data_IF_891301756813
#
_entry.id   IF_891301756813
#
_cell.length_a   1.000
_cell.length_b   1.000
_cell.length_c   1.000
_cell.angle_alpha   90.00
_cell.angle_beta   90.00
_cell.angle_gamma   90.00
#
_symmetry.space_group_name_H-M   'P 1'
#
loop_
_entity.id
_entity.type
_entity.pdbx_description
1 polymer ?
#
# COMPACT_ATOMS: atom_id res chain seq x y z
N UNK A 1 29.63 10.13 12.01
CA UNK A 1 31.24 10.39 11.81
C UNK A 1 31.92 11.23 12.78
N UNK A 2 31.20 11.84 13.88
CA UNK A 2 31.98 12.52 15.07
C UNK A 2 32.54 11.46 16.32
N UNK A 3 31.54 10.69 16.17
CA UNK A 3 31.84 9.30 16.96
C UNK A 3 32.87 8.88 17.01
N UNK A 4 33.79 8.99 15.28
CA UNK A 4 34.99 8.29 14.82
C UNK A 4 36.17 9.09 14.58
N UNK A 5 36.27 10.41 15.63
CA UNK A 5 37.27 11.39 15.46
C UNK A 5 37.53 11.63 13.85
N UNK A 6 36.72 11.35 12.75
CA UNK A 6 37.26 11.76 11.53
C UNK A 6 37.01 13.15 10.73
N UNK A 7 37.79 14.00 10.38
CA UNK A 7 37.23 15.44 10.06
C UNK A 7 37.35 15.38 8.26
N UNK A 8 36.66 15.84 7.66
CA UNK A 8 36.39 16.22 6.37
C UNK A 8 36.55 17.45 5.94
N UNK A 9 36.84 18.13 4.79
CA UNK A 9 37.02 19.26 3.60
C UNK A 9 36.34 19.22 2.64
N UNK A 10 35.49 20.06 2.33
CA UNK A 10 35.26 19.91 0.90
C UNK A 10 36.66 20.79 -0.11
N UNK A 11 36.47 20.25 -1.11
CA UNK A 11 37.58 20.81 -2.22
C UNK A 11 36.77 21.77 -2.73
N UNK A 12 35.50 21.78 -3.32
CA UNK A 12 35.06 23.02 -3.99
C UNK A 12 34.30 24.16 -2.99
N UNK A 13 33.98 24.08 -1.94
CA UNK A 13 33.12 24.60 -1.10
C UNK A 13 33.87 25.24 0.39
N UNK A 14 34.26 26.20 0.99
CA UNK A 14 35.61 26.66 1.81
C UNK A 14 34.68 26.29 3.40
N UNK A 15 34.69 25.13 3.55
CA UNK A 15 34.31 24.47 5.00
C UNK A 15 35.08 23.41 5.15
N UNK A 16 35.19 23.37 6.53
CA UNK A 16 36.59 22.70 7.49
C UNK A 16 35.77 22.29 8.55
N UNK A 17 35.72 20.54 8.66
CA UNK A 17 34.83 20.25 9.53
C UNK A 17 35.79 20.26 10.93
N UNK A 18 37.68 20.57 10.95
CA UNK A 18 38.42 20.71 11.91
C UNK A 18 38.45 22.08 12.46
N UNK A 19 37.50 22.85 12.20
CA UNK A 19 37.50 23.58 12.54
C UNK A 19 36.43 24.63 13.09
N UNK A 20 35.81 25.03 14.05
CA UNK A 20 34.50 25.27 14.92
C UNK A 20 33.41 25.69 13.97
N UNK A 21 34.20 27.16 13.44
CA UNK A 21 33.55 28.13 12.34
C UNK A 21 32.68 26.85 11.09
N UNK A 22 33.79 25.69 10.52
CA UNK A 22 33.67 25.08 9.60
C UNK A 22 32.39 23.80 9.83
N UNK A 23 32.24 23.48 11.28
CA UNK A 23 31.13 22.40 11.93
C UNK A 23 30.11 23.43 12.26
N UNK A 24 30.00 24.88 12.54
CA UNK A 24 28.80 25.73 12.58
C UNK A 24 28.01 25.47 10.93
N UNK A 25 28.93 25.95 9.73
CA UNK A 25 28.60 26.32 8.61
C UNK A 25 28.05 24.54 8.08
N UNK A 26 28.43 23.81 8.25
CA UNK A 26 28.17 22.78 8.07
C UNK A 26 26.22 22.24 8.67
N UNK A 27 26.56 22.61 10.23
CA UNK A 27 25.05 22.63 10.38
C UNK A 27 23.93 23.26 9.99
N UNK A 28 24.13 24.21 9.71
CA UNK A 28 23.43 25.49 8.87
C UNK A 28 22.48 24.63 8.07
N UNK A 29 23.90 24.22 6.71
CA UNK A 29 23.30 23.93 5.79
C UNK A 29 22.86 22.46 5.62
N UNK A 30 23.26 21.45 6.34
CA UNK A 30 22.43 20.63 6.68
C UNK A 30 21.02 20.60 7.44
N UNK A 31 20.68 21.87 8.15
CA UNK A 31 19.44 22.22 8.45
C UNK A 31 18.30 22.49 7.63
N UNK A 32 19.22 23.69 6.91
CA UNK A 32 18.46 23.98 5.05
C UNK A 32 18.32 22.91 4.55
N UNK A 33 18.99 22.06 4.12
CA UNK A 33 18.69 21.24 3.29
C UNK A 33 17.84 20.11 4.17
N UNK A 34 17.72 19.99 5.19
CA UNK A 34 16.94 19.32 5.60
C UNK A 34 15.43 19.77 5.86
N UNK A 35 15.04 21.22 5.95
CA UNK A 35 13.76 21.77 6.03
C UNK A 35 13.63 22.13 4.51
N UNK A 36 14.40 21.92 3.15
CA UNK A 36 13.87 21.99 2.03
C UNK A 36 13.36 20.47 1.29
N UNK A 37 13.99 19.35 1.86
CA UNK A 37 13.63 18.20 1.80
C UNK A 37 11.95 17.84 2.45
N UNK A 38 11.87 18.24 3.92
CA UNK A 38 10.56 18.28 4.43
C UNK A 38 9.26 19.27 3.93
N UNK A 39 9.69 20.43 3.21
CA UNK A 39 8.86 21.14 2.67
C UNK A 39 8.44 20.61 1.39
N UNK A 40 9.61 19.80 0.82
CA UNK A 40 9.02 19.25 -0.71
C UNK A 40 7.99 17.53 -0.51
N UNK A 41 8.71 17.57 0.79
CA UNK A 41 7.73 16.19 1.80
C UNK A 41 6.20 16.32 1.79
N UNK A 42 6.13 17.46 2.19
CA UNK A 42 4.88 18.16 2.66
C UNK A 42 4.00 18.59 1.17
N UNK A 43 4.55 19.53 0.43
CA UNK A 43 3.81 19.63 -1.05
C UNK A 43 3.43 18.46 -1.01
N UNK A 44 4.73 17.37 -1.37
CA UNK A 44 4.12 16.17 -2.04
C UNK A 44 2.83 15.84 -1.45
N UNK A 45 2.78 15.39 -0.21
CA UNK A 45 1.70 15.00 0.11
C UNK A 45 0.51 15.64 0.34
N UNK A 46 0.57 16.93 0.14
CA UNK A 46 -0.55 17.69 -0.38
C UNK A 46 -1.60 17.94 -1.30
N UNK A 47 -0.21 17.60 -3.04
CA UNK A 47 -0.94 17.25 -3.58
C UNK A 47 -1.42 15.95 -3.77
N UNK A 48 -1.20 15.00 -3.26
CA UNK A 48 -1.45 14.09 -3.30
C UNK A 48 -2.66 13.86 -2.48
N UNK A 49 -2.97 14.33 -1.45
CA UNK A 49 -4.21 14.18 -0.86
C UNK A 49 -5.26 14.90 -1.75
N UNK A 50 -5.23 15.88 -2.42
CA UNK A 50 -6.06 16.86 -3.17
C UNK A 50 -6.40 16.12 -4.69
N UNK A 51 -5.34 15.60 -4.92
CA UNK A 51 -5.44 14.60 -6.11
C UNK A 51 -6.96 13.44 -5.65
N UNK A 52 -6.72 12.38 -4.49
CA UNK A 52 -7.31 11.56 -3.82
C UNK A 52 -8.75 12.25 -3.68
N UNK A 53 -9.08 13.31 -3.15
CA UNK A 53 -10.27 13.97 -2.88
C UNK A 53 -11.19 14.28 -3.95
N UNK A 54 -9.95 14.89 -5.33
CA UNK A 54 -11.19 15.13 -6.30
C UNK A 54 -10.87 13.60 -7.29
N UNK A 55 -10.73 12.84 -6.51
CA UNK A 55 -11.20 11.66 -7.70
C UNK A 55 -10.15 11.52 -8.88
N UNK A 56 -8.96 12.18 -8.45
CA UNK A 56 -7.57 11.90 -9.38
C UNK A 56 -7.00 11.02 -9.18
N UNK A 57 -6.49 10.26 -10.34
CA UNK A 57 -5.91 8.65 -10.40
C UNK A 57 -3.81 9.08 -9.50
N UNK A 58 -3.70 8.32 -8.85
CA UNK A 58 -2.36 8.66 -8.08
C UNK A 58 -1.58 7.17 -8.93
N UNK A 59 -2.35 6.02 -9.10
CA UNK A 59 -1.14 4.87 -9.50
C UNK A 59 -1.40 4.70 -11.29
N UNK A 60 -0.19 4.43 -10.96
CA UNK A 60 0.15 3.52 -12.88
C UNK A 60 -0.56 2.67 -13.17
N UNK A 61 -1.07 2.56 -14.71
CA UNK A 61 -1.91 1.58 -15.06
C UNK A 61 -1.12 0.06 -13.99
N UNK A 62 0.41 -0.17 -13.95
CA UNK A 62 0.52 -1.47 -14.13
C UNK A 62 0.36 -1.51 -12.02
N UNK A 63 0.35 -0.45 -11.22
CA UNK A 63 -0.03 -0.63 -10.01
C UNK A 63 -1.65 -1.35 -9.27
N UNK A 64 -2.72 -1.06 -10.19
CA UNK A 64 -3.60 -1.62 -9.94
C UNK A 64 -3.95 -2.42 -9.61
N UNK A 65 -5.13 -3.11 -9.07
CA UNK A 65 -5.13 -4.49 -9.09
C UNK A 65 -6.07 -4.55 -10.59
N UNK A 66 -6.27 -6.00 -11.03
CA UNK A 66 -7.14 -6.73 -11.69
C UNK A 66 -8.47 -5.94 -11.49
N UNK A 67 -8.88 -5.83 -12.98
CA UNK A 67 -10.41 -4.98 -13.07
C UNK A 67 -10.38 -3.83 -13.02
N UNK A 68 -9.28 -2.96 -13.12
CA UNK A 68 -9.50 -1.58 -12.46
C UNK A 68 -8.17 -0.93 -13.35
N UNK A 69 -8.34 0.29 -14.09
CA UNK A 69 -7.24 0.85 -15.45
C UNK A 69 -7.00 2.45 -15.16
N UNK A 70 -6.09 2.72 -15.44
CA UNK A 70 -6.01 4.83 -15.43
C UNK A 70 -6.26 5.00 -16.53
N UNK A 71 -7.14 5.84 -16.89
CA UNK A 71 -7.89 6.12 -18.15
C UNK A 71 -8.19 7.67 -17.60
N UNK A 72 -7.51 8.70 -18.63
CA UNK A 72 -7.91 10.41 -18.45
C UNK A 72 -7.29 10.68 -17.19
N UNK A 73 -6.60 10.05 -16.59
CA UNK A 73 -5.97 10.38 -15.10
C UNK A 73 -7.05 10.25 -14.02
N UNK A 74 -8.19 9.11 -14.27
CA UNK A 74 -8.92 8.62 -13.37
C UNK A 74 -8.48 6.97 -12.95
N UNK A 75 -9.05 6.53 -12.24
CA UNK A 75 -9.76 4.77 -12.17
C UNK A 75 -10.87 4.54 -12.60
N UNK A 76 -10.60 3.64 -13.57
CA UNK A 76 -12.06 2.73 -14.61
C UNK A 76 -11.81 1.51 -13.96
N UNK A 77 -13.07 0.82 -14.09
CA UNK A 77 -13.80 -0.20 -14.36
C UNK A 77 -12.98 -0.86 -15.99
N UNK A 78 -12.39 -1.96 -16.08
CA UNK A 78 -12.47 -2.86 -16.91
C UNK A 78 -13.46 -4.02 -17.08
N UNK A 79 -14.59 -3.11 -18.28
CA UNK A 79 -15.73 -4.42 -18.19
C UNK A 79 -15.56 -5.67 -18.25
N UNK A 80 -14.25 -6.11 -19.58
CA UNK A 80 -14.04 -6.89 -19.84
C UNK A 80 -13.70 -8.42 -18.32
N UNK A 81 -13.37 -7.32 -17.35
CA UNK A 81 -12.63 -8.06 -16.01
C UNK A 81 -13.81 -8.07 -15.19
N UNK A 82 -14.96 -7.43 -14.98
CA UNK A 82 -15.69 -6.91 -13.59
C UNK A 82 -15.90 -7.92 -13.22
N UNK A 83 -16.59 -8.99 -14.17
CA UNK A 83 -17.44 -10.10 -14.00
C UNK A 83 -16.80 -11.02 -13.21
N UNK A 84 -15.52 -11.33 -13.88
CA UNK A 84 -14.65 -12.06 -12.60
C UNK A 84 -14.31 -11.74 -11.63
N UNK A 85 -13.97 -10.15 -11.30
CA UNK A 85 -14.32 -9.63 -9.91
C UNK A 85 -15.15 -9.96 -9.23
N UNK A 86 -16.24 -9.67 -9.27
CA UNK A 86 -17.50 -9.90 -8.92
C UNK A 86 -17.95 -11.15 -8.54
N UNK A 87 -17.55 -11.82 -9.71
CA UNK A 87 -17.41 -13.70 -9.13
C UNK A 87 -16.78 -14.18 -8.11
N UNK A 88 -15.52 -13.74 -8.33
CA UNK A 88 -14.78 -13.64 -7.04
C UNK A 88 -15.05 -13.11 -5.43
N UNK A 89 -15.72 -12.42 -5.94
CA UNK A 89 -16.26 -11.82 -4.27
C UNK A 89 -17.69 -12.40 -3.47
N UNK A 90 -18.74 -12.98 -4.43
CA UNK A 90 -19.42 -13.88 -4.50
C UNK A 90 -19.24 -15.32 -3.91
N UNK A 91 -18.16 -16.10 -4.94
CA UNK A 91 -18.05 -17.40 -4.73
C UNK A 91 -17.13 -17.36 -3.56
N UNK A 92 -16.00 -16.27 -3.45
CA UNK A 92 -15.33 -16.42 -1.65
C UNK A 92 -16.62 -16.08 -0.25
N UNK A 93 -17.66 -15.26 -0.51
CA UNK A 93 -18.91 -15.25 0.62
C UNK A 93 -19.21 -16.56 0.49
N UNK A 94 -19.70 -17.20 -0.39
CA UNK A 94 -19.70 -18.48 -0.28
C UNK A 94 -19.23 -19.38 0.14
N UNK A 95 -17.82 -19.57 0.02
CA UNK A 95 -17.11 -20.95 0.62
C UNK A 95 -16.02 -20.51 1.41
N UNK A 96 -15.85 -18.95 2.02
CA UNK A 96 -14.86 -18.57 3.01
C UNK A 96 -13.91 -19.11 2.47
N UNK A 97 -13.35 -19.48 1.68
CA UNK A 97 -11.76 -19.96 1.21
C UNK A 97 -11.14 -19.26 -0.16
N UNK A 98 -10.47 -18.63 0.10
CA UNK A 98 -9.36 -18.53 -0.70
C UNK A 98 -8.79 -19.09 -1.54
N UNK A 99 -8.56 -19.90 -1.41
CA UNK A 99 -7.47 -21.76 -2.35
C UNK A 99 -8.94 -21.95 -3.22
N UNK A 100 -10.36 -22.19 -2.60
CA UNK A 100 -11.42 -22.53 -3.64
C UNK A 100 -11.55 -21.20 -4.21
N UNK A 101 -11.92 -20.56 -3.97
CA UNK A 101 -11.91 -19.02 -4.84
C UNK A 101 -11.09 -18.97 -6.30
N UNK A 102 -9.56 -19.06 -5.97
CA UNK A 102 -8.04 -19.02 -6.75
C UNK A 102 -8.23 -20.21 -7.67
N UNK A 103 -8.99 -21.22 -7.41
CA UNK A 103 -9.56 -22.65 -8.18
C UNK A 103 -10.49 -22.05 -9.40
N UNK A 104 -11.17 -21.69 -8.59
CA UNK A 104 -12.65 -21.07 -9.06
C UNK A 104 -12.43 -20.36 -10.24
N UNK A 105 -11.74 -19.22 -10.21
CA UNK A 105 -11.81 -17.70 -11.06
C UNK A 105 -10.85 -18.33 -12.24
N UNK A 106 -9.72 -19.35 -11.76
CA UNK A 106 -8.83 -20.04 -13.07
C UNK A 106 -9.62 -20.51 -14.00
N UNK A 107 -10.52 -21.78 -13.40
CA UNK A 107 -11.29 -22.75 -14.16
C UNK A 107 -12.60 -21.73 -15.02
N UNK A 108 -13.30 -20.68 -14.30
CA UNK A 108 -14.35 -20.47 -15.04
C UNK A 108 -13.91 -19.13 -15.64
N UNK A 109 -13.19 -18.41 -15.32
CA UNK A 109 -12.59 -17.35 -16.50
C UNK A 109 -11.22 -17.06 -16.74
N UNK A 110 -10.33 -18.17 -16.86
CA UNK A 110 -9.18 -18.47 -17.61
C UNK A 110 -8.55 -17.13 -16.84
N UNK A 111 -8.25 -16.77 -15.84
CA UNK A 111 -7.67 -15.88 -14.84
C UNK A 111 -6.55 -16.38 -13.87
N UNK A 112 -5.33 -16.44 -14.79
CA UNK A 112 -3.91 -16.82 -14.10
C UNK A 112 -3.47 -15.61 -13.01
N UNK A 113 -4.05 -15.66 -11.86
CA UNK A 113 -3.13 -14.73 -10.57
C UNK A 113 -2.64 -15.55 -9.93
N UNK A 114 -1.48 -15.16 -9.12
CA UNK A 114 -0.78 -15.32 -7.91
C UNK A 114 -1.40 -16.04 -6.53
N UNK A 115 -1.83 -16.67 -6.00
CA UNK A 115 -2.52 -17.49 -5.21
C UNK A 115 -2.53 -15.84 -4.08
N UNK A 116 -1.30 -15.37 -3.67
CA UNK A 116 -1.71 -14.27 -2.60
C UNK A 116 -2.15 -12.82 -3.32
N UNK A 117 -2.88 -13.24 -4.77
CA UNK A 117 -3.33 -12.13 -5.42
C UNK A 117 -4.94 -11.76 -4.86
N UNK A 118 -5.91 -12.71 -4.36
CA UNK A 118 -6.84 -13.28 -4.19
C UNK A 118 -7.14 -12.41 -2.70
N UNK A 119 -6.12 -12.90 -1.82
CA UNK A 119 -6.31 -12.10 -0.27
C UNK A 119 -6.02 -10.75 -0.23
N UNK A 120 -5.16 -10.14 -1.36
CA UNK A 120 -5.16 -8.94 -1.57
C UNK A 120 -6.03 -8.18 -1.88
N UNK A 121 -6.96 -8.56 -3.38
CA UNK A 121 -7.72 -8.37 -4.07
C UNK A 121 -9.02 -8.00 -2.90
N UNK A 122 -9.23 -9.14 -1.96
CA UNK A 122 -10.09 -8.97 -1.26
C UNK A 122 -10.07 -8.05 -0.14
N UNK A 123 -9.00 -8.04 0.29
CA UNK A 123 -9.27 -6.65 1.26
C UNK A 123 -8.89 -4.81 0.59
N UNK A 124 -8.79 -4.84 -0.63
CA UNK A 124 -8.48 -3.99 -1.41
C UNK A 124 -10.06 -3.47 -1.77
N UNK A 125 -10.26 -1.66 -1.10
CA UNK A 125 -11.47 -0.54 -1.26
C UNK A 125 -11.36 -0.50 -2.27
N UNK A 126 -10.64 -0.16 -3.44
CA UNK A 126 -10.60 -0.02 -4.53
C UNK A 126 -12.21 -0.53 -5.54
N UNK A 127 -12.20 -1.62 -5.23
CA UNK A 127 -13.08 -2.65 -5.92
C UNK A 127 -14.70 -2.04 -5.12
N UNK A 128 -14.93 -1.45 -4.02
CA UNK A 128 -16.02 -0.88 -3.51
C UNK A 128 -16.15 0.99 -3.47
N UNK A 129 -14.95 1.37 -4.61
CA UNK A 129 -15.00 2.63 -4.82
C UNK A 129 -14.13 3.75 -3.77
N UNK A 130 -13.61 2.67 -2.25
CA UNK A 130 -13.12 3.31 -2.24
C UNK A 130 -11.32 3.53 -1.75
N UNK A 131 -10.89 4.95 -1.10
CA UNK A 131 -9.44 5.07 -1.43
C UNK A 131 -9.05 5.93 -0.26
N UNK A 132 -7.91 5.47 0.92
CA UNK A 132 -8.42 6.38 2.09
C UNK A 132 -9.66 7.03 2.25
N UNK A 133 -9.43 8.20 2.82
CA UNK A 133 -10.78 9.06 3.31
C UNK A 133 -11.57 9.60 2.04
N UNK A 134 -11.63 9.18 0.96
CA UNK A 134 -12.81 9.07 -0.13
C UNK A 134 -13.34 8.04 -0.07
N UNK A 135 -14.97 7.90 -0.08
CA UNK A 135 -15.29 6.85 -0.39
C UNK A 135 -15.77 6.85 -1.80
N UNK A 136 -15.69 7.82 -2.42
CA UNK A 136 -16.28 7.65 -3.73
C UNK A 136 -15.00 8.24 -4.95
N UNK A 137 -13.92 7.94 -4.20
CA UNK A 137 -12.93 7.55 -5.24
C UNK A 137 -12.86 7.53 -6.65
N UNK A 138 -13.57 5.95 -7.07
CA UNK A 138 -13.03 5.57 -8.18
C UNK A 138 -14.75 5.13 -8.54
N UNK A 139 -15.84 4.83 -9.42
CA UNK A 139 -16.55 3.33 -10.09
C UNK A 139 -16.59 2.56 -8.88
N UNK A 140 -17.44 2.12 -8.25
CA UNK A 140 -17.11 0.54 -7.41
C UNK A 140 -17.30 -0.77 -8.43
N UNK A 141 -16.89 -1.59 -8.51
CA UNK A 141 -16.87 -3.50 -8.76
C UNK A 141 -18.24 -3.78 -8.22
N UNK A 142 -18.29 -3.86 -6.75
CA UNK A 142 -18.77 -4.45 -5.74
C UNK A 142 -19.68 -3.51 -4.65
N UNK A 143 -20.76 -4.07 -4.43
CA UNK A 143 -21.41 -2.82 -3.36
C UNK A 143 -20.95 -3.00 -1.77
N UNK A 144 -20.82 -1.75 -1.39
CA UNK A 144 -19.99 -1.22 0.22
C UNK A 144 -20.55 -2.47 1.17
N UNK A 145 -21.87 -2.56 1.01
CA UNK A 145 -22.13 -3.67 1.93
C UNK A 145 -21.43 -4.85 1.63
N UNK A 146 -21.38 -5.39 0.25
CA UNK A 146 -20.92 -6.78 0.02
C UNK A 146 -19.20 -6.66 0.61
N UNK A 147 -18.49 -5.77 0.76
CA UNK A 147 -17.21 -5.63 0.89
C UNK A 147 -17.17 -5.71 2.66
N UNK A 148 -17.71 -5.25 2.95
CA UNK A 148 -17.82 -4.95 4.59
C UNK A 148 -18.33 -6.34 5.07
N UNK A 149 -19.35 -7.59 4.49
CA UNK A 149 -19.29 -8.78 4.74
C UNK A 149 -18.28 -9.71 4.38
N UNK A 150 -17.18 -9.87 3.47
CA UNK A 150 -15.92 -10.31 2.92
C UNK A 150 -15.18 -9.84 4.19
N UNK A 151 -14.85 -8.45 4.52
CA UNK A 151 -13.41 -8.22 5.73
C UNK A 151 -14.57 -8.80 6.63
N UNK A 152 -15.70 -9.09 7.56
CA UNK A 152 -15.94 -9.57 8.66
C UNK A 152 -15.54 -10.66 8.50
N UNK A 153 -16.18 -11.78 7.47
CA UNK A 153 -15.06 -13.08 7.37
C UNK A 153 -13.46 -13.47 7.06
N UNK A 154 -13.04 -12.26 6.85
CA UNK A 154 -11.50 -12.88 6.80
C UNK A 154 -11.22 -12.01 8.43
N UNK A 155 -11.71 -11.51 9.05
CA UNK A 155 -11.43 -10.67 10.45
C UNK A 155 -11.40 -12.16 11.33
N UNK A 156 -12.86 -12.79 11.03
CA UNK A 156 -12.63 -14.37 11.76
C UNK A 156 -11.48 -15.24 11.28
N UNK A 157 -11.50 -15.88 10.29
CA UNK A 157 -10.44 -16.34 10.20
C UNK A 157 -9.22 -15.76 10.73
N UNK A 158 -8.62 -14.75 10.33
CA UNK A 158 -7.68 -13.88 11.43
C UNK A 158 -7.32 -14.12 12.60
N UNK A 159 -8.51 -14.14 13.51
CA UNK A 159 -8.16 -14.16 14.74
C UNK A 159 -8.41 -15.57 14.89
N UNK A 160 -8.64 -16.54 14.73
CA UNK A 160 -8.90 -18.27 14.73
C UNK A 160 -7.78 -18.64 14.42
N UNK A 161 -6.65 -18.15 13.99
CA UNK A 161 -4.93 -18.47 13.84
C UNK A 161 -3.90 -18.18 14.71
N UNK A 162 -4.19 -17.94 16.31
CA UNK A 162 -3.20 -18.47 17.05
C UNK A 162 -2.94 -19.37 16.94
N UNK A 163 -1.66 -19.79 16.42
CA UNK A 163 -1.04 -21.11 16.38
C UNK A 163 -0.72 -21.13 17.30
N UNK A 164 -1.06 -21.89 18.74
CA UNK A 164 -0.92 -22.43 19.53
C UNK A 164 -0.05 -23.29 19.62
N UNK A 165 1.47 -23.18 19.54
CA UNK A 165 2.62 -23.90 19.46
C UNK A 165 2.66 -25.01 20.48
N UNK A 166 2.12 -26.32 19.66
CA UNK A 166 2.12 -27.37 20.51
C UNK A 166 3.29 -28.12 21.40
N UNK A 167 4.35 -27.13 21.53
CA UNK A 167 5.58 -27.63 21.94
C UNK A 167 5.84 -25.88 22.62
N UNK A 168 5.88 -25.91 24.03
CA UNK A 168 6.60 -24.70 24.28
C UNK A 168 8.14 -25.06 24.92
N UNK A 169 8.72 -24.52 24.01
CA UNK A 169 10.45 -24.59 23.98
C UNK A 169 10.69 -24.02 25.21
N UNK A 170 11.49 -24.39 26.39
CA UNK A 170 12.49 -23.88 27.20
C UNK A 170 13.11 -22.65 26.85
N UNK A 171 13.57 -21.98 25.79
CA UNK A 171 13.85 -20.45 25.38
C UNK A 171 12.72 -19.43 24.60
N UNK A 172 11.73 -20.10 25.12
CA UNK A 172 10.53 -19.27 23.88
C UNK A 172 10.31 -17.79 24.85
N UNK A 173 11.01 -16.71 24.57
CA UNK A 173 10.74 -15.28 25.15
C UNK A 173 11.64 -15.14 26.09
N UNK A 174 13.22 -15.59 26.02
CA UNK A 174 14.63 -15.16 26.26
C UNK A 174 15.39 -14.13 25.01
N UNK A 175 14.97 -13.78 24.16
CA UNK A 175 15.44 -13.09 23.16
C UNK A 175 14.51 -12.06 22.69
#
# INVERSE_FOLDING_TARGET
LEAAGTNWKAILEDYDTSTTNGRLNLNIRLSVAQDESDRTADRIKFVFSERVKNGGAIFGSKSLPYGLETRDHRVQIVESQADAVRGMFDHYEATNSARETHAWLRDQYGVDLPYNAIGRMLRNGLYCGQYRDNKNYCPAIISPDQFRRVQEILARQTSGHTRQSKYSYVFTGLL
#
